data_IF_172585683517
#
_entry.id   IF_172585683517
#
_cell.length_a   1.000
_cell.length_b   1.000
_cell.length_c   1.000
_cell.angle_alpha   90.00
_cell.angle_beta   90.00
_cell.angle_gamma   90.00
#
_symmetry.space_group_name_H-M   'P 1'
#
loop_
_entity.id
_entity.type
_entity.pdbx_description
1 polymer ?
#
# COMPACT_ATOMS: atom_id res chain seq x y z
N UNK A 1 11.42 32.93 14.77
CA UNK A 1 9.47 32.66 14.29
C UNK A 1 9.94 32.68 12.98
N UNK A 2 10.58 33.24 12.17
CA UNK A 2 10.33 33.10 10.60
C UNK A 2 10.85 31.53 9.85
N UNK A 3 11.98 31.29 10.79
CA UNK A 3 12.98 29.91 10.31
C UNK A 3 11.98 29.02 10.39
N UNK A 4 11.46 28.74 11.37
CA UNK A 4 10.49 27.74 12.14
C UNK A 4 9.47 27.78 10.96
N UNK A 5 8.76 28.87 10.84
CA UNK A 5 7.93 28.72 9.84
C UNK A 5 7.76 28.34 8.38
N UNK A 6 9.12 28.75 7.79
CA UNK A 6 9.86 28.28 6.22
C UNK A 6 9.99 26.89 6.57
N UNK A 7 10.41 26.10 7.72
CA UNK A 7 10.84 24.95 7.53
C UNK A 7 9.40 24.09 7.81
N UNK A 8 8.28 24.31 8.34
CA UNK A 8 6.94 23.70 8.32
C UNK A 8 6.57 23.22 6.89
N UNK A 9 6.79 24.97 6.36
CA UNK A 9 5.85 25.36 5.33
C UNK A 9 6.79 24.02 3.74
N UNK A 10 7.70 23.89 4.31
CA UNK A 10 8.83 23.00 3.10
C UNK A 10 8.53 21.26 3.35
N UNK A 11 8.41 21.26 4.69
CA UNK A 11 7.91 19.73 5.12
C UNK A 11 6.59 19.31 4.66
N UNK A 12 5.60 20.43 5.14
CA UNK A 12 4.68 20.35 4.58
C UNK A 12 4.49 20.18 3.06
N UNK A 13 4.89 21.35 2.06
CA UNK A 13 4.94 20.77 0.95
C UNK A 13 5.29 19.47 0.53
N UNK A 14 6.54 19.26 1.15
CA UNK A 14 7.40 17.76 0.64
C UNK A 14 6.41 16.56 1.47
N UNK A 15 5.74 16.42 2.11
CA UNK A 15 4.26 15.74 2.69
C UNK A 15 3.35 15.86 1.17
N UNK A 16 2.61 16.69 0.94
CA UNK A 16 1.84 17.12 0.09
C UNK A 16 2.46 16.31 -1.41
N UNK A 17 3.41 16.64 -1.72
CA UNK A 17 4.23 16.01 -3.08
C UNK A 17 4.37 14.36 -2.82
N UNK A 18 5.04 14.27 -1.72
CA UNK A 18 4.99 12.69 -1.57
C UNK A 18 3.55 11.98 -1.45
N UNK A 19 3.09 12.52 -1.10
CA UNK A 19 1.58 12.17 -0.58
C UNK A 19 0.21 12.32 -1.43
N UNK A 20 0.45 13.05 -2.29
CA UNK A 20 -0.92 13.25 -2.92
C UNK A 20 -1.92 12.17 -3.21
N UNK A 21 -3.11 12.14 -3.14
CA UNK A 21 -3.91 11.33 -3.86
C UNK A 21 -4.01 11.58 -5.29
N UNK A 22 -3.43 11.01 -6.32
CA UNK A 22 -3.43 10.62 -7.46
C UNK A 22 -2.09 10.70 -8.36
N UNK A 23 -0.99 10.10 -7.26
CA UNK A 23 0.27 9.09 -8.36
C UNK A 23 -0.56 8.20 -8.59
N UNK A 24 0.03 7.98 -9.47
CA UNK A 24 0.19 6.42 -10.54
C UNK A 24 0.62 5.39 -9.43
N UNK A 25 -0.40 4.52 -8.90
CA UNK A 25 0.46 3.24 -8.09
C UNK A 25 1.78 2.64 -8.70
N UNK A 26 2.53 2.50 -8.29
CA UNK A 26 3.45 1.54 -8.97
C UNK A 26 3.49 0.55 -8.98
N UNK A 27 3.49 -0.52 -9.76
CA UNK A 27 3.42 -1.84 -9.88
C UNK A 27 4.18 -2.56 -8.47
N UNK A 28 5.59 -1.53 -7.95
CA UNK A 28 5.82 -2.49 -6.62
C UNK A 28 4.86 -1.82 -5.52
N UNK A 29 4.26 -0.62 -5.33
CA UNK A 29 3.59 -0.29 -4.37
C UNK A 29 2.40 -1.22 -4.33
N UNK A 30 1.91 -1.33 -5.76
CA UNK A 30 0.62 -2.15 -5.61
C UNK A 30 1.00 -3.49 -5.15
N UNK A 31 1.79 -4.48 -5.77
CA UNK A 31 2.03 -5.41 -4.67
C UNK A 31 2.69 -5.85 -3.66
N UNK A 32 3.24 -4.29 -2.86
CA UNK A 32 2.96 -4.29 -1.36
C UNK A 32 1.73 -4.02 -0.79
N UNK A 33 0.90 -3.23 -1.61
CA UNK A 33 -0.35 -2.89 -0.78
C UNK A 33 -1.36 -4.67 -0.64
N UNK A 34 -1.06 -5.04 -1.74
CA UNK A 34 -1.89 -6.32 -2.57
C UNK A 34 -1.68 -7.27 -1.08
N UNK A 35 -0.27 -7.31 -1.22
CA UNK A 35 0.28 -8.53 0.22
C UNK A 35 0.13 -7.89 1.18
N UNK A 36 0.09 -6.75 1.57
CA UNK A 36 -0.31 -6.14 2.78
C UNK A 36 -1.87 -7.00 3.38
N UNK A 37 -2.80 -6.71 2.57
CA UNK A 37 -3.90 -6.82 2.37
C UNK A 37 -4.33 -8.15 2.64
N UNK A 38 -3.37 -9.27 1.79
CA UNK A 38 -3.10 -10.70 1.86
C UNK A 38 -3.19 -11.20 3.41
N UNK A 39 -1.69 -10.26 4.03
CA UNK A 39 -1.59 -10.51 5.22
C UNK A 39 -2.19 -10.49 5.88
N UNK A 40 -3.31 -8.94 6.25
CA UNK A 40 -4.44 -8.45 6.97
C UNK A 40 -5.60 -9.80 7.17
N UNK A 41 -5.70 -10.69 6.08
CA UNK A 41 -6.79 -11.73 6.36
C UNK A 41 -5.83 -13.00 6.49
N UNK A 42 -4.84 -13.15 6.64
CA UNK A 42 -4.08 -14.25 6.90
C UNK A 42 -3.58 -15.09 6.36
N UNK A 43 -3.15 -14.78 5.12
CA UNK A 43 -2.36 -15.32 4.22
C UNK A 43 -1.78 -14.86 3.29
N UNK A 44 -0.71 -15.31 2.71
CA UNK A 44 0.28 -14.82 1.58
C UNK A 44 0.43 -14.52 0.14
N UNK A 45 -1.13 -14.95 -0.32
CA UNK A 45 -1.14 -15.37 -1.95
C UNK A 45 -1.49 -13.96 -2.39
N UNK A 46 -1.68 -13.79 -3.57
CA UNK A 46 -1.35 -12.36 -4.17
C UNK A 46 -1.89 -12.80 -5.68
N UNK A 47 -2.48 -11.89 -6.31
CA UNK A 47 -2.87 -11.59 -8.08
C UNK A 47 -1.50 -11.84 -8.14
N UNK A 48 -1.38 -12.41 -10.03
CA UNK A 48 0.22 -12.28 -10.53
C UNK A 48 0.29 -11.20 -10.99
N UNK A 49 1.24 -10.53 -11.00
CA UNK A 49 1.92 -8.87 -11.34
C UNK A 49 3.28 -9.40 -11.79
N UNK A 50 3.89 -8.19 -12.62
CA UNK A 50 5.16 -8.61 -13.07
C UNK A 50 6.14 -8.64 -11.79
N UNK A 51 6.08 -8.21 -10.73
CA UNK A 51 7.50 -8.68 -9.18
C UNK A 51 6.36 -9.69 -8.41
N UNK A 52 5.39 -10.97 -9.38
CA UNK A 52 5.17 -11.84 -8.48
C UNK A 52 6.01 -13.28 -8.66
N UNK A 53 6.17 -13.90 -8.11
CA UNK A 53 6.68 -15.36 -8.23
C UNK A 53 5.72 -16.39 -8.08
N UNK A 54 5.94 -17.41 -8.94
CA UNK A 54 4.64 -18.75 -8.81
C UNK A 54 5.35 -19.52 -8.19
N UNK A 55 4.53 -20.21 -6.91
CA UNK A 55 5.25 -21.19 -5.94
C UNK A 55 3.89 -22.32 -6.16
N UNK A 56 3.44 -23.46 -5.38
CA UNK A 56 2.83 -24.77 -5.33
C UNK A 56 1.19 -24.23 -5.42
N UNK A 57 0.59 -25.01 -6.22
CA UNK A 57 -0.80 -24.87 -6.20
C UNK A 57 -1.38 -23.72 -6.81
N UNK A 58 -0.63 -22.65 -7.99
CA UNK A 58 -1.20 -21.59 -8.54
C UNK A 58 -1.31 -20.99 -7.75
N UNK A 59 -0.49 -20.47 -6.79
CA UNK A 59 -0.08 -19.74 -5.83
C UNK A 59 0.48 -18.31 -6.13
N UNK A 60 0.63 -17.17 -5.80
CA UNK A 60 1.48 -15.83 -6.36
C UNK A 60 2.13 -15.29 -5.18
N UNK A 61 3.04 -15.02 -5.08
CA UNK A 61 4.02 -13.98 -4.25
C UNK A 61 4.71 -13.02 -4.14
N UNK A 62 4.74 -12.18 -3.42
CA UNK A 62 5.62 -10.99 -4.02
C UNK A 62 7.01 -11.85 -4.02
N UNK A 63 7.92 -11.28 -4.90
CA UNK A 63 9.19 -10.91 -5.26
C UNK A 63 10.06 -10.81 -4.03
N UNK A 64 9.49 -9.21 -3.53
CA UNK A 64 10.36 -8.55 -2.57
C UNK A 64 10.28 -9.07 -1.17
N UNK A 65 9.25 -10.12 -0.91
CA UNK A 65 9.11 -11.13 0.71
C UNK A 65 7.87 -9.98 1.23
N UNK A 66 8.19 -10.59 2.82
CA UNK A 66 7.01 -9.62 3.42
C UNK A 66 7.31 -8.73 4.44
N UNK A 67 8.62 -8.03 4.45
CA UNK A 67 8.90 -7.67 5.56
C UNK A 67 8.42 -6.45 5.51
N UNK A 68 8.02 -5.70 4.27
CA UNK A 68 7.93 -4.18 4.05
C UNK A 68 6.35 -4.61 4.74
N UNK A 69 5.51 -5.40 3.74
CA UNK A 69 4.21 -5.52 3.83
C UNK A 69 3.91 -5.91 5.92
N UNK A 70 4.66 -6.48 6.32
CA UNK A 70 4.55 -6.58 7.88
C UNK A 70 4.86 -5.18 8.12
N UNK A 71 5.77 -4.55 7.92
CA UNK A 71 6.01 -3.34 8.87
C UNK A 71 4.52 -2.23 8.32
N UNK A 72 4.04 -2.05 7.43
CA UNK A 72 2.84 -1.45 6.81
C UNK A 72 1.78 -2.08 7.00
N UNK A 73 1.54 -2.94 7.88
CA UNK A 73 0.15 -3.74 8.77
C UNK A 73 -0.49 -2.63 9.44
N UNK A 74 0.19 -2.25 10.75
CA UNK A 74 -0.07 -0.89 11.45
C UNK A 74 -1.03 0.51 10.71
N UNK A 75 -0.05 0.65 9.84
CA UNK A 75 -0.81 1.83 9.01
C UNK A 75 -1.82 1.63 8.25
N UNK A 76 -1.68 0.19 7.43
CA UNK A 76 -2.86 -0.37 6.78
C UNK A 76 -4.30 -0.65 7.66
N UNK A 77 -4.45 -0.66 8.79
CA UNK A 77 -5.35 -1.15 9.95
C UNK A 77 -5.87 0.47 10.08
N UNK A 78 -5.31 1.03 10.52
CA UNK A 78 -5.77 2.36 10.89
C UNK A 78 -6.26 3.28 9.47
N UNK A 79 -5.48 3.34 8.59
CA UNK A 79 -5.78 3.57 6.76
C UNK A 79 -7.71 2.99 6.57
N UNK A 80 -7.94 1.91 6.96
CA UNK A 80 -8.83 1.28 6.64
C UNK A 80 -9.75 0.76 7.25
N UNK A 81 -10.20 1.91 8.82
CA UNK A 81 -11.21 2.48 9.41
C UNK A 81 -11.90 3.69 8.97
N UNK A 82 -10.84 4.12 7.76
CA UNK A 82 -11.48 5.32 6.65
C UNK A 82 -12.12 4.94 5.38
N UNK A 83 -11.23 4.06 4.91
CA UNK A 83 -11.78 3.49 3.43
C UNK A 83 -13.02 3.18 3.80
N UNK A 84 -14.38 3.64 3.08
CA UNK A 84 -15.63 3.53 2.97
C UNK A 84 -15.04 1.97 2.42
N UNK A 85 -16.38 0.90 2.46
CA UNK A 85 -16.05 -0.40 2.43
C UNK A 85 -16.12 -0.75 0.74
N UNK A 86 -15.34 -1.01 -0.33
CA UNK A 86 -15.90 -1.09 -1.36
C UNK A 86 -17.08 -1.62 -2.19
N UNK A 87 -17.46 -1.11 -2.94
CA UNK A 87 -18.67 -1.35 -3.46
C UNK A 87 -18.61 -2.66 -4.17
N UNK A 88 -20.10 -3.33 -3.78
CA UNK A 88 -20.09 -5.03 -4.04
C UNK A 88 -19.93 -5.46 -5.52
N UNK A 89 -19.30 -6.33 -6.14
CA UNK A 89 -19.22 -6.45 -7.19
C UNK A 89 -20.62 -6.61 -8.20
N UNK A 90 -20.89 -5.50 -9.15
CA UNK A 90 -21.95 -5.69 -9.89
C UNK A 90 -22.25 -4.32 -9.74
N UNK A 91 -22.45 -3.60 -9.29
CA UNK A 91 -22.77 -1.86 -8.77
C UNK A 91 -22.42 -0.90 -9.90
N UNK A 92 -22.18 -1.20 -11.21
CA UNK A 92 -21.49 -0.56 -12.37
C UNK A 92 -22.47 -1.25 -13.21
#
# INVERSE_FOLDING_TARGET
MKLQAISLFLISGLFFTLFHPGHPMTVDSAATLQTVRALARGHLHIPEMMVTRPGREGRHYSYYGPLLPVLSLPGYFLGSQFDNPPPPPGAA
#
